data_IF_316290438178
#
_entry.id   IF_316290438178
#
_cell.length_a   1.000
_cell.length_b   1.000
_cell.length_c   1.000
_cell.angle_alpha   90.00
_cell.angle_beta   90.00
_cell.angle_gamma   90.00
#
_symmetry.space_group_name_H-M   'P 1'
#
loop_
_entity.id
_entity.type
_entity.pdbx_description
1 polymer ?
#
# COMPACT_ATOMS: atom_id res chain seq x y z
N UNK A 1 18.20 -24.16 -50.56
CA UNK A 1 17.96 -23.23 -50.19
C UNK A 1 18.03 -23.58 -48.64
N UNK A 2 19.05 -23.67 -47.46
CA UNK A 2 18.65 -23.72 -46.16
C UNK A 2 16.88 -23.36 -45.55
N UNK A 3 16.59 -23.66 -44.65
CA UNK A 3 15.44 -22.79 -44.09
C UNK A 3 15.38 -22.43 -43.11
N UNK A 4 15.48 -20.87 -43.32
CA UNK A 4 15.51 -19.88 -42.66
C UNK A 4 14.96 -20.15 -40.82
N UNK A 5 15.56 -19.91 -40.27
CA UNK A 5 15.29 -20.05 -38.90
C UNK A 5 14.73 -19.50 -38.01
N UNK A 6 13.38 -19.90 -38.46
CA UNK A 6 11.87 -19.05 -37.83
C UNK A 6 12.00 -19.35 -36.17
N UNK A 7 12.59 -19.24 -35.63
CA UNK A 7 12.77 -19.12 -34.23
C UNK A 7 13.25 -18.18 -33.31
N UNK A 8 14.07 -16.94 -34.27
CA UNK A 8 14.46 -16.14 -33.19
C UNK A 8 13.55 -15.25 -32.74
N UNK A 9 12.34 -14.80 -33.45
CA UNK A 9 11.52 -14.01 -33.02
C UNK A 9 10.56 -14.31 -31.90
N UNK A 10 10.18 -15.88 -31.71
CA UNK A 10 9.18 -16.29 -30.48
C UNK A 10 10.54 -16.84 -29.40
N UNK A 11 11.84 -16.63 -29.52
CA UNK A 11 12.60 -16.20 -28.27
C UNK A 11 12.66 -15.14 -27.81
N UNK A 12 12.98 -14.25 -28.86
CA UNK A 12 13.15 -13.32 -28.30
C UNK A 12 12.05 -12.18 -27.60
N UNK A 13 10.30 -12.51 -27.73
CA UNK A 13 9.62 -12.22 -27.73
C UNK A 13 9.07 -13.02 -26.18
N UNK A 14 10.08 -14.41 -25.96
CA UNK A 14 9.70 -15.22 -24.80
C UNK A 14 11.27 -14.45 -23.65
N UNK A 15 11.90 -14.71 -24.35
CA UNK A 15 13.15 -13.53 -23.03
C UNK A 15 12.42 -11.75 -22.26
N UNK A 16 11.49 -11.50 -23.37
CA UNK A 16 11.00 -10.23 -23.18
C UNK A 16 10.13 -10.44 -22.09
N UNK A 17 9.09 -11.69 -22.18
CA UNK A 17 8.49 -11.91 -21.13
C UNK A 17 8.80 -11.83 -19.93
N UNK A 18 9.53 -12.86 -20.30
CA UNK A 18 10.54 -13.21 -18.74
C UNK A 18 11.28 -12.26 -18.12
N UNK A 19 11.96 -11.16 -18.93
CA UNK A 19 12.49 -9.80 -18.21
C UNK A 19 11.57 -8.80 -17.56
N UNK A 20 10.47 -8.66 -18.21
CA UNK A 20 9.31 -8.05 -17.90
C UNK A 20 8.37 -8.56 -16.02
N UNK A 21 8.39 -10.29 -16.66
CA UNK A 21 7.90 -11.17 -15.23
C UNK A 21 8.80 -10.80 -14.01
N UNK A 22 9.99 -10.82 -14.46
CA UNK A 22 11.20 -10.51 -13.51
C UNK A 22 11.70 -9.11 -12.74
N UNK A 23 11.24 -7.64 -14.13
CA UNK A 23 10.92 -6.69 -13.70
C UNK A 23 9.68 -6.41 -12.65
N UNK A 24 8.71 -7.37 -12.80
CA UNK A 24 7.67 -6.95 -12.33
C UNK A 24 7.66 -7.56 -10.78
N UNK A 25 8.56 -8.74 -10.61
CA UNK A 25 8.54 -9.31 -9.41
C UNK A 25 9.30 -8.74 -8.16
N UNK A 26 10.36 -7.82 -9.27
CA UNK A 26 11.60 -7.33 -8.42
C UNK A 26 10.83 -5.77 -7.98
N UNK A 27 10.23 -5.34 -8.57
CA UNK A 27 9.59 -3.61 -8.62
C UNK A 27 8.30 -3.85 -7.97
N UNK A 28 7.44 -4.60 -8.20
CA UNK A 28 5.94 -4.82 -7.84
C UNK A 28 5.95 -4.73 -6.44
N UNK A 29 6.64 -4.90 -5.44
CA UNK A 29 6.35 -4.67 -3.99
C UNK A 29 7.21 -3.06 -3.89
N UNK A 30 7.46 -2.33 -4.24
CA UNK A 30 8.49 -1.38 -4.10
C UNK A 30 7.56 -0.42 -3.37
N UNK A 31 6.66 -0.06 -4.22
CA UNK A 31 5.54 1.03 -4.14
C UNK A 31 5.02 0.89 -2.83
N UNK A 32 4.57 -0.51 -2.55
CA UNK A 32 3.18 -1.11 -1.64
C UNK A 32 4.93 -1.17 0.10
N UNK A 33 6.34 -1.26 0.06
CA UNK A 33 6.87 -1.16 1.15
C UNK A 33 7.27 0.11 1.40
N UNK A 34 6.97 1.30 0.57
CA UNK A 34 7.12 2.84 1.01
C UNK A 34 5.79 3.31 1.36
N UNK A 35 4.44 2.47 1.08
CA UNK A 35 3.41 3.44 1.89
C UNK A 35 3.25 2.67 2.91
N UNK A 36 3.58 1.87 3.05
CA UNK A 36 3.78 0.91 4.72
C UNK A 36 4.73 1.72 5.30
N UNK A 37 6.36 2.39 4.94
CA UNK A 37 6.95 2.85 5.57
C UNK A 37 6.32 4.24 6.00
N UNK A 38 5.93 4.84 5.33
CA UNK A 38 5.28 5.97 5.01
C UNK A 38 4.20 5.79 6.71
N UNK A 39 3.61 4.93 6.24
CA UNK A 39 2.51 4.97 7.41
C UNK A 39 2.82 4.53 8.58
N UNK A 40 4.10 4.11 8.77
CA UNK A 40 4.84 3.61 10.27
C UNK A 40 5.82 5.16 10.73
N UNK A 41 6.32 6.12 9.55
CA UNK A 41 6.78 7.23 10.16
C UNK A 41 5.52 8.00 10.78
N UNK A 42 4.10 8.02 10.44
CA UNK A 42 3.23 8.62 11.01
C UNK A 42 2.76 8.39 12.07
N UNK A 43 2.58 7.05 12.25
CA UNK A 43 2.33 6.39 13.64
C UNK A 43 3.02 6.55 14.29
N UNK A 44 4.86 6.63 14.16
CA UNK A 44 5.52 6.70 14.79
C UNK A 44 5.85 8.27 15.51
N UNK A 45 4.99 9.33 14.88
CA UNK A 45 5.33 10.54 15.15
C UNK A 45 4.18 10.69 16.06
N UNK A 46 2.95 10.43 15.99
CA UNK A 46 1.74 10.42 16.56
C UNK A 46 2.40 9.85 18.12
N UNK A 47 2.46 8.43 18.34
CA UNK A 47 3.30 8.19 19.49
C UNK A 47 4.13 8.71 19.77
N UNK A 48 5.24 9.82 19.74
CA UNK A 48 6.20 10.55 20.02
C UNK A 48 5.31 11.68 20.25
N UNK A 49 4.57 12.24 20.05
CA UNK A 49 3.70 13.18 20.36
C UNK A 49 3.40 13.41 21.46
N UNK A 50 2.33 12.11 21.88
CA UNK A 50 1.48 11.59 23.29
C UNK A 50 2.68 11.58 24.09
N UNK A 51 3.75 10.46 23.97
CA UNK A 51 4.79 10.26 24.82
C UNK A 51 5.21 11.53 25.70
N UNK A 52 6.18 12.42 24.72
CA UNK A 52 6.32 13.75 25.08
C UNK A 52 5.50 14.78 25.76
N UNK A 53 4.21 14.53 25.35
CA UNK A 53 3.21 15.00 26.15
C UNK A 53 3.03 14.87 27.22
N UNK A 54 2.96 13.16 27.93
CA UNK A 54 2.79 12.39 28.68
C UNK A 54 4.01 13.27 29.44
N UNK A 55 5.12 13.03 29.34
CA UNK A 55 6.29 13.22 29.60
C UNK A 55 6.31 14.53 30.57
N UNK A 56 5.96 15.54 29.89
CA UNK A 56 5.79 17.10 30.04
C UNK A 56 4.72 17.22 31.23
N UNK A 57 3.83 16.68 30.82
CA UNK A 57 2.81 16.52 32.11
C UNK A 57 3.33 16.36 33.64
N UNK A 58 3.60 15.04 33.44
CA UNK A 58 3.74 14.48 34.61
C UNK A 58 5.28 15.20 35.12
N UNK A 59 5.74 16.21 34.30
CA UNK A 59 6.66 16.77 35.19
C UNK A 59 6.22 18.27 35.49
N UNK A 60 5.27 18.56 34.78
CA UNK A 60 4.48 20.10 34.89
C UNK A 60 3.64 19.95 35.85
N UNK A 61 3.38 18.18 36.30
CA UNK A 61 2.03 18.36 37.33
C UNK A 61 3.16 17.86 38.56
N UNK A 62 4.42 18.16 38.62
CA UNK A 62 4.99 17.71 39.74
C UNK A 62 5.36 16.11 40.12
N UNK A 63 4.64 15.51 39.71
CA UNK A 63 5.04 13.91 39.95
C UNK A 63 6.15 13.34 39.75
N UNK A 64 7.31 13.58 39.02
CA UNK A 64 8.15 13.54 38.89
C UNK A 64 8.93 14.52 38.22
N UNK A 65 10.52 14.24 38.12
CA UNK A 65 11.25 15.43 37.54
C UNK A 65 12.05 15.05 36.08
N UNK A 66 12.48 15.69 35.65
CA UNK A 66 13.01 15.01 34.33
C UNK A 66 14.17 14.33 34.78
N UNK A 67 14.79 14.69 35.83
CA UNK A 67 16.44 13.61 36.50
C UNK A 67 15.83 12.12 36.68
N UNK A 68 14.64 12.03 37.05
CA UNK A 68 14.22 10.58 37.69
C UNK A 68 13.44 10.23 36.18
N UNK A 69 12.61 10.84 35.35
CA UNK A 69 12.35 10.00 34.35
C UNK A 69 13.34 9.49 33.33
N UNK A 70 14.33 10.47 33.42
CA UNK A 70 16.15 9.72 32.79
C UNK A 70 16.63 9.10 33.38
N UNK A 71 16.48 8.60 34.23
CA UNK A 71 17.31 7.35 35.62
C UNK A 71 16.22 6.33 35.22
N UNK A 72 14.91 6.31 35.03
CA UNK A 72 13.99 5.30 34.85
C UNK A 72 14.25 4.98 32.98
N UNK A 73 14.90 5.55 32.07
CA UNK A 73 14.81 5.33 30.86
C UNK A 73 14.05 6.24 30.09
N UNK A 74 12.61 6.80 30.94
CA UNK A 74 12.15 7.77 29.96
C UNK A 74 12.84 8.90 29.28
N UNK A 75 13.76 8.82 28.51
CA UNK A 75 14.58 9.65 27.92
C UNK A 75 14.17 10.34 27.03
N UNK A 76 14.03 11.58 26.17
CA UNK A 76 13.60 12.25 25.51
C UNK A 76 13.81 11.71 24.28
N UNK A 77 12.74 11.99 23.36
CA UNK A 77 12.97 11.14 21.83
C UNK A 77 13.76 12.39 20.90
N UNK A 78 14.35 11.23 19.88
CA UNK A 78 14.66 12.46 18.81
C UNK A 78 13.76 12.62 17.72
N UNK A 79 14.28 14.04 17.40
CA UNK A 79 13.08 14.42 15.81
C UNK A 79 13.32 12.89 14.84
N UNK A 80 11.78 12.57 14.67
CA UNK A 80 12.05 12.08 13.74
C UNK A 80 12.03 12.26 12.31
N UNK A 81 12.74 11.23 11.18
CA UNK A 81 13.02 12.49 9.75
C UNK A 81 11.94 12.56 9.34
N UNK A 82 11.24 13.68 8.23
CA UNK A 82 9.82 14.14 7.52
C UNK A 82 9.58 12.90 6.31
N UNK A 83 8.64 11.99 6.24
CA UNK A 83 8.15 11.45 5.33
C UNK A 83 8.27 12.55 3.53
N UNK A 84 9.18 11.47 2.95
CA UNK A 84 9.68 11.85 1.57
C UNK A 84 8.34 12.47 0.70
N UNK A 85 8.12 13.55 0.19
CA UNK A 85 6.85 14.04 -0.29
C UNK A 85 6.71 13.14 -1.85
N UNK A 86 5.34 13.02 -1.91
CA UNK A 86 5.22 12.48 -3.40
C UNK A 86 4.18 13.97 -3.60
N UNK A 87 5.32 14.08 -5.12
CA UNK A 87 4.39 14.52 -5.71
C UNK A 87 2.94 14.64 -5.65
N UNK A 88 1.50 15.20 -6.25
CA UNK A 88 0.45 15.28 -6.36
C UNK A 88 -0.36 14.24 -7.45
N UNK A 89 0.46 14.20 -8.76
CA UNK A 89 0.50 13.12 -9.73
C UNK A 89 0.60 11.64 -9.14
N UNK A 90 2.00 11.55 -8.75
CA UNK A 90 1.89 9.91 -7.83
C UNK A 90 0.82 9.53 -6.93
N UNK A 91 0.33 10.67 -6.06
CA UNK A 91 -1.03 10.47 -5.44
C UNK A 91 -2.20 9.91 -6.18
N UNK A 92 -2.12 10.62 -7.23
CA UNK A 92 -3.70 10.37 -7.94
C UNK A 92 -3.53 9.34 -9.20
N UNK A 93 -1.98 8.05 -9.30
CA UNK A 93 -1.93 6.89 -9.88
C UNK A 93 -2.01 6.12 -8.66
N UNK A 94 -2.24 6.37 -7.72
CA UNK A 94 -2.46 5.41 -6.64
C UNK A 94 -3.80 4.75 -6.37
N UNK A 95 -4.49 5.88 -6.79
CA UNK A 95 -6.18 5.89 -6.69
C UNK A 95 -7.00 5.10 -7.80
N UNK A 96 -6.11 5.27 -8.79
CA UNK A 96 -5.91 4.62 -10.12
C UNK A 96 -6.06 3.07 -10.05
N UNK A 97 -4.82 3.10 -9.58
CA UNK A 97 -4.53 1.20 -9.50
C UNK A 97 -5.41 0.42 -8.91
N UNK A 98 -5.91 1.04 -7.97
CA UNK A 98 -7.08 0.30 -6.82
C UNK A 98 -8.13 -0.07 -7.39
N UNK A 99 -8.62 0.23 -8.92
CA UNK A 99 -9.71 -0.11 -9.69
C UNK A 99 -10.20 -0.57 -10.71
N UNK A 100 -8.93 -1.08 -11.12
CA UNK A 100 -8.46 -2.21 -11.72
C UNK A 100 -8.53 -3.09 -12.36
N UNK A 101 -9.27 -3.75 -11.25
CA UNK A 101 -9.73 -5.74 -11.30
C UNK A 101 -11.01 -5.63 -12.33
N UNK A 102 -10.45 -5.07 -13.52
CA UNK A 102 -11.21 -5.62 -14.86
C UNK A 102 -10.88 -6.46 -15.22
N UNK A 103 -10.99 -7.95 -15.71
CA UNK A 103 -10.41 -9.01 -16.81
C UNK A 103 -11.09 -8.46 -17.87
N UNK A 104 -9.68 -8.08 -18.47
CA UNK A 104 -10.35 -6.95 -20.11
C UNK A 104 -9.82 -8.78 -21.08
N UNK A 105 -11.25 -9.36 -20.75
CA UNK A 105 -11.61 -10.92 -21.53
C UNK A 105 -11.72 -10.38 -22.94
N UNK A 106 -10.76 -10.38 -24.23
CA UNK A 106 -11.17 -10.48 -25.28
C UNK A 106 -11.79 -11.38 -25.94
N UNK A 107 -12.92 -11.62 -26.28
CA UNK A 107 -13.67 -12.69 -26.77
C UNK A 107 -14.05 -14.46 -26.22
N UNK A 108 -15.28 -14.12 -25.71
CA UNK A 108 -16.11 -15.34 -25.64
C UNK A 108 -17.43 -15.11 -24.82
N UNK A 109 -18.44 -15.19 -25.85
CA UNK A 109 -19.66 -14.85 -25.81
C UNK A 109 -20.48 -15.85 -24.40
N UNK A 110 -20.72 -15.35 -23.46
CA UNK A 110 -21.69 -16.23 -22.42
C UNK A 110 -22.61 -15.62 -21.83
N UNK A 111 -23.49 -15.58 -22.03
CA UNK A 111 -24.86 -14.91 -21.32
C UNK A 111 -25.11 -15.67 -20.00
N UNK A 112 -24.75 -14.93 -18.96
CA UNK A 112 -25.90 -15.25 -17.85
C UNK A 112 -26.13 -14.10 -17.40
N UNK A 113 -27.68 -13.77 -17.34
CA UNK A 113 -28.40 -12.64 -16.87
C UNK A 113 -28.95 -13.26 -15.34
N UNK A 114 -28.75 -12.59 -14.07
CA UNK A 114 -29.43 -12.09 -12.93
C UNK A 114 -30.11 -11.25 -12.27
N UNK A 115 -31.61 -11.68 -12.88
CA UNK A 115 -32.98 -10.95 -11.95
C UNK A 115 -32.95 -11.88 -10.81
N UNK A 116 -32.74 -11.09 -9.58
CA UNK A 116 -33.24 -11.48 -8.10
C UNK A 116 -34.41 -11.09 -7.54
N UNK A 117 -35.73 -11.81 -8.12
CA UNK A 117 -36.79 -11.48 -7.91
C UNK A 117 -37.26 -11.30 -6.20
N UNK A 118 -37.14 -10.10 -5.71
CA UNK A 118 -37.59 -9.98 -4.07
C UNK A 118 -39.05 -10.12 -3.70
N UNK A 119 -39.13 -10.47 -2.83
CA UNK A 119 -40.47 -11.00 -2.54
C UNK A 119 -41.43 -9.87 -2.30
N UNK A 120 -42.47 -10.26 -2.02
CA UNK A 120 -43.86 -9.38 -1.71
C UNK A 120 -45.28 -10.23 -1.14
N UNK A 121 -44.80 -10.81 0.09
CA UNK A 121 -46.01 -11.14 1.19
C UNK A 121 -46.91 -11.62 -0.07
N UNK A 122 -47.76 -12.76 0.39
CA UNK A 122 -49.60 -12.76 -0.03
C UNK A 122 -49.89 -12.84 1.46
N UNK A 123 -50.94 -11.63 1.57
CA UNK A 123 -51.97 -12.12 2.99
C UNK A 123 -53.73 -12.14 1.98
N UNK A 124 -54.45 -13.05 2.47
CA UNK A 124 -55.44 -14.03 1.92
C UNK A 124 -56.71 -12.78 2.03
N UNK A 125 -57.42 -12.71 1.60
CA UNK A 125 -58.71 -11.73 1.72
C UNK A 125 -59.77 -12.94 0.27
#
# INVERSE_FOLDING_TARGET
>A
MPPRKKTGRAAAEAAYANLLKENTALVGNVGEAFDNYVALLEQAAAAREDYEEARTAAVKGGAVTNDQLEQMGYKKTTKLPAPPARSAAEKAQQTSAAGAADPQTNGAASTQQPAAVGATTGEDH
#
